data_IF_064552819655
#
_entry.id   IF_064552819655
#
_cell.length_a   1.000
_cell.length_b   1.000
_cell.length_c   1.000
_cell.angle_alpha   90.00
_cell.angle_beta   90.00
_cell.angle_gamma   90.00
#
_symmetry.space_group_name_H-M   'P 1'
#
loop_
_entity.id
_entity.type
_entity.pdbx_description
1 polymer ?
#
# COMPACT_ATOMS: atom_id res chain seq x y z
N UNK A 1 -0.11 14.81 0.88
CA UNK A 1 1.20 14.17 0.09
C UNK A 1 1.89 14.21 0.77
N UNK A 2 2.76 13.30 0.87
CA UNK A 2 4.48 13.12 1.59
C UNK A 2 4.68 14.47 1.78
N UNK A 3 4.39 15.87 0.82
CA UNK A 3 4.90 16.96 1.12
C UNK A 3 4.62 17.95 1.77
N UNK A 4 2.62 17.54 1.84
CA UNK A 4 1.76 17.99 3.06
C UNK A 4 2.61 17.68 4.69
N UNK A 5 2.92 16.14 4.67
CA UNK A 5 3.32 15.89 6.02
C UNK A 5 4.72 16.53 6.68
N UNK A 6 5.67 16.75 5.40
CA UNK A 6 6.76 17.47 6.07
C UNK A 6 6.58 19.23 5.94
N UNK A 7 5.71 19.36 5.75
CA UNK A 7 5.19 21.20 5.81
C UNK A 7 4.61 20.74 7.43
N UNK A 8 3.46 19.97 7.63
CA UNK A 8 3.25 19.87 9.03
C UNK A 8 4.56 19.77 9.85
N UNK A 9 5.91 19.62 9.87
CA UNK A 9 6.69 18.93 10.49
C UNK A 9 6.97 17.47 10.98
N UNK A 10 6.65 16.74 10.23
CA UNK A 10 7.22 15.26 10.22
C UNK A 10 8.20 15.12 9.50
N UNK A 11 8.96 14.03 10.48
CA UNK A 11 10.54 14.28 9.99
C UNK A 11 10.92 12.89 9.25
N UNK A 12 9.95 11.78 9.88
CA UNK A 12 10.20 10.78 8.77
C UNK A 12 8.94 10.05 8.07
N UNK A 13 8.92 10.67 7.00
CA UNK A 13 7.98 10.94 5.86
C UNK A 13 8.62 10.06 4.79
N UNK A 14 7.86 8.63 4.50
CA UNK A 14 8.67 8.35 3.03
C UNK A 14 7.57 7.94 1.91
N UNK A 15 7.96 7.84 1.02
CA UNK A 15 6.61 7.48 -0.32
C UNK A 15 6.90 6.21 -0.87
N UNK A 16 6.30 5.39 -0.46
CA UNK A 16 6.46 3.83 -1.10
C UNK A 16 6.22 3.92 -2.96
N UNK A 17 7.61 3.87 -3.63
CA UNK A 17 7.22 3.68 -5.09
C UNK A 17 6.39 2.74 -5.37
N UNK A 18 5.71 2.98 -6.59
CA UNK A 18 4.77 1.79 -6.72
C UNK A 18 3.60 1.48 -6.09
N UNK A 19 3.55 2.34 -5.02
CA UNK A 19 1.99 1.50 -4.35
C UNK A 19 1.93 0.53 -3.55
N UNK A 20 0.53 0.27 -3.62
CA UNK A 20 0.42 -1.40 -2.76
C UNK A 20 0.28 -2.46 -4.45
N UNK A 21 0.04 -1.72 -5.72
CA UNK A 21 0.29 -2.39 -6.69
C UNK A 21 1.37 -3.17 -6.59
N UNK A 22 2.82 -2.28 -6.75
CA UNK A 22 3.73 -3.27 -6.32
C UNK A 22 4.11 -3.90 -6.15
N UNK A 23 3.64 -3.31 -4.71
CA UNK A 23 4.25 -4.04 -3.49
C UNK A 23 3.78 -5.59 -3.73
N UNK A 24 2.11 -5.94 -3.58
CA UNK A 24 1.92 -7.40 -4.21
C UNK A 24 2.42 -7.73 -5.58
N UNK A 25 2.72 -6.78 -6.80
CA UNK A 25 3.18 -7.70 -8.01
C UNK A 25 4.82 -8.39 -7.48
N UNK A 26 4.85 -7.66 -6.41
CA UNK A 26 6.28 -8.01 -5.66
C UNK A 26 6.38 -9.22 -4.83
N UNK A 27 5.44 -10.20 -4.62
CA UNK A 27 5.31 -11.14 -3.77
C UNK A 27 5.57 -10.44 -2.09
N UNK A 28 5.32 -9.87 -2.18
CA UNK A 28 5.35 -9.40 -0.53
C UNK A 28 3.84 -9.29 0.03
N UNK A 29 4.08 -10.34 1.46
CA UNK A 29 3.17 -10.35 2.05
C UNK A 29 1.90 -9.24 2.43
N UNK A 30 0.71 -9.24 2.88
CA UNK A 30 0.04 -7.94 3.74
C UNK A 30 -0.81 -8.58 4.82
N UNK A 31 -0.73 -8.27 5.82
CA UNK A 31 -1.27 -8.52 6.94
C UNK A 31 -2.45 -7.62 7.44
N UNK A 32 -3.48 -7.62 7.83
CA UNK A 32 -4.37 -6.56 8.75
C UNK A 32 -4.42 -7.78 10.20
N UNK A 33 -5.52 -7.08 11.00
CA UNK A 33 -5.98 -7.51 12.59
C UNK A 33 -6.34 -8.72 12.32
N UNK A 34 -7.17 -9.91 11.16
CA UNK A 34 -7.79 -11.07 11.20
C UNK A 34 -6.15 -11.56 10.26
N UNK A 35 -5.38 -11.29 10.24
CA UNK A 35 -3.96 -12.35 9.70
C UNK A 35 -3.37 -12.04 8.09
N UNK A 36 -2.63 -12.67 7.80
CA UNK A 36 -2.12 -12.29 6.11
C UNK A 36 -3.01 -12.39 5.38
N UNK A 37 -3.22 -11.38 4.50
CA UNK A 37 -4.15 -11.32 3.32
C UNK A 37 -4.02 -11.78 1.85
N UNK A 38 -4.07 -12.91 1.96
CA UNK A 38 -3.38 -13.51 0.52
C UNK A 38 -4.21 -13.20 -0.57
N UNK A 39 -3.54 -11.92 -1.13
CA UNK A 39 -3.90 -10.89 -2.10
C UNK A 39 -3.40 -12.13 -3.52
N UNK A 40 -4.02 -12.48 -4.11
CA UNK A 40 -3.85 -13.33 -5.25
C UNK A 40 -3.72 -12.27 -6.87
N UNK A 41 -4.11 -11.43 -7.17
CA UNK A 41 -4.66 -10.43 -8.12
C UNK A 41 -5.44 -8.81 -7.82
N UNK A 42 -4.99 -7.95 -8.12
CA UNK A 42 -5.99 -6.75 -8.28
C UNK A 42 -6.53 -6.90 -9.45
N UNK A 43 -7.56 -8.16 -9.54
CA UNK A 43 -8.69 -8.48 -10.27
C UNK A 43 -9.51 -7.36 -10.03
N UNK A 44 -10.25 -6.17 -11.10
CA UNK A 44 -10.80 -5.13 -10.63
C UNK A 44 -11.98 -5.60 -10.03
N UNK A 45 -12.73 -5.77 -8.76
CA UNK A 45 -14.09 -6.48 -9.16
C UNK A 45 -15.13 -5.52 -9.91
N UNK A 46 -15.42 -6.01 -10.75
CA UNK A 46 -16.25 -5.39 -11.37
C UNK A 46 -17.66 -5.38 -10.68
N UNK A 47 -18.20 -4.74 -10.19
CA UNK A 47 -19.49 -4.50 -9.41
C UNK A 47 -20.66 -4.44 -10.32
N UNK A 48 -21.60 -5.37 -10.23
CA UNK A 48 -22.02 -6.19 -11.50
C UNK A 48 -23.48 -4.65 -11.04
#
# INVERSE_FOLDING_TARGET
TTYTLLEMGYKNVLNLEGGFEEWINGGNSIYNYHGELGVINFEKLEEE
#
